data_IF_122732845659
#
_entry.id   IF_122732845659
#
_cell.length_a   1.000
_cell.length_b   1.000
_cell.length_c   1.000
_cell.angle_alpha   90.00
_cell.angle_beta   90.00
_cell.angle_gamma   90.00
#
_symmetry.space_group_name_H-M   'P 1'
#
loop_
_entity.id
_entity.type
_entity.pdbx_description
1 polymer ?
#
# COMPACT_ATOMS: atom_id res chain seq x y z
N UNK A 1 7.92 54.58 -22.23
CA UNK A 1 7.76 53.90 -20.95
C UNK A 1 6.28 53.94 -20.22
N UNK A 2 5.64 52.49 -20.74
CA UNK A 2 4.24 52.53 -20.00
C UNK A 2 4.56 51.40 -19.63
N UNK A 3 4.49 50.47 -17.87
CA UNK A 3 4.90 49.09 -17.62
C UNK A 3 3.41 48.89 -17.13
N UNK A 4 3.04 47.97 -18.39
CA UNK A 4 1.50 47.34 -17.52
C UNK A 4 1.51 46.43 -16.31
N UNK A 5 1.88 46.57 -14.97
CA UNK A 5 1.30 45.75 -13.83
C UNK A 5 0.49 45.17 -14.01
N UNK A 6 0.29 44.01 -14.46
CA UNK A 6 -0.78 43.07 -14.54
C UNK A 6 -1.04 42.60 -13.14
N UNK A 7 -1.63 43.19 -12.04
CA UNK A 7 -1.80 42.61 -11.05
C UNK A 7 -2.51 40.52 -10.86
N UNK A 8 -1.59 40.17 -10.88
CA UNK A 8 -2.03 38.83 -10.24
C UNK A 8 -2.59 38.67 -9.33
N UNK A 9 -3.76 38.95 -8.68
CA UNK A 9 -4.35 38.76 -7.26
C UNK A 9 -4.69 36.84 -7.24
N UNK A 10 -3.58 36.76 -5.98
CA UNK A 10 -3.66 35.58 -5.84
C UNK A 10 -5.03 35.26 -4.93
N UNK A 11 -5.53 34.13 -5.73
CA UNK A 11 -6.68 33.69 -4.59
C UNK A 11 -6.04 33.14 -3.78
N UNK A 12 -6.59 33.94 -2.52
CA UNK A 12 -6.30 33.71 -0.92
C UNK A 12 -7.48 32.23 -0.10
N UNK A 13 -7.93 31.61 -1.34
CA UNK A 13 -9.03 30.98 -0.86
C UNK A 13 -8.14 29.65 -0.63
N UNK A 14 -8.31 29.25 0.99
CA UNK A 14 -8.07 27.98 1.59
C UNK A 14 -7.75 26.88 1.00
N UNK A 15 -7.15 26.15 0.49
CA UNK A 15 -6.94 24.33 0.13
C UNK A 15 -8.00 23.77 0.72
N UNK A 16 -9.55 23.50 0.15
CA UNK A 16 -10.12 22.41 1.58
C UNK A 16 -9.89 21.01 0.76
N UNK A 17 -9.96 19.94 1.76
CA UNK A 17 -10.03 18.50 0.95
C UNK A 17 -11.55 18.46 0.33
N UNK A 18 -12.56 18.57 0.67
CA UNK A 18 -13.37 18.52 -0.61
C UNK A 18 -13.26 19.22 -1.86
N UNK A 19 -12.52 20.39 -1.84
CA UNK A 19 -12.50 21.27 -3.31
C UNK A 19 -11.19 20.40 -3.70
N UNK A 20 -10.11 19.61 -2.95
CA UNK A 20 -9.22 18.95 -3.61
C UNK A 20 -9.83 17.35 -4.52
N UNK A 21 -10.93 17.04 -3.64
CA UNK A 21 -10.92 16.25 -4.18
C UNK A 21 -12.19 16.28 -5.68
N UNK A 22 -12.83 17.08 -5.64
CA UNK A 22 -14.03 17.79 -6.42
C UNK A 22 -13.01 17.90 -7.76
N UNK A 23 -11.69 18.98 -7.66
CA UNK A 23 -10.64 18.80 -8.52
C UNK A 23 -10.28 17.57 -8.97
N UNK A 24 -10.06 16.26 -7.98
CA UNK A 24 -9.17 15.31 -8.76
C UNK A 24 -10.49 14.16 -9.34
N UNK A 25 -11.60 14.35 -9.20
CA UNK A 25 -12.69 13.68 -9.45
C UNK A 25 -13.18 14.33 -10.84
N UNK A 26 -13.32 15.58 -11.21
CA UNK A 26 -12.79 16.00 -12.89
C UNK A 26 -12.05 15.37 -13.67
N UNK A 27 -10.64 14.69 -13.15
CA UNK A 27 -9.77 14.14 -14.09
C UNK A 27 -10.44 12.72 -14.20
N UNK A 28 -10.63 12.10 -12.85
CA UNK A 28 -11.17 10.97 -12.51
C UNK A 28 -12.02 10.51 -13.41
N UNK A 29 -13.57 10.88 -13.28
CA UNK A 29 -14.17 10.73 -13.85
C UNK A 29 -14.76 11.40 -14.90
N UNK A 30 -15.00 10.76 -16.44
CA UNK A 30 -15.20 11.14 -17.79
C UNK A 30 -13.82 10.62 -18.49
N UNK A 31 -13.91 11.18 -19.70
CA UNK A 31 -12.76 11.33 -20.55
C UNK A 31 -11.12 12.10 -20.83
N UNK A 32 -10.97 12.76 -19.37
CA UNK A 32 -10.13 13.60 -19.24
C UNK A 32 -8.85 12.95 -19.60
N UNK A 33 -8.69 11.59 -19.16
CA UNK A 33 -7.58 10.59 -18.88
C UNK A 33 -7.71 10.21 -20.32
N UNK A 34 -8.53 9.74 -20.89
CA UNK A 34 -8.21 8.95 -22.45
C UNK A 34 -7.95 10.49 -22.91
N UNK A 35 -7.96 11.55 -23.07
CA UNK A 35 -7.56 12.60 -24.10
C UNK A 35 -6.51 12.94 -23.83
N UNK A 36 -5.44 12.64 -22.22
CA UNK A 36 -4.50 13.14 -22.17
C UNK A 36 -3.56 12.35 -23.04
N UNK A 37 -4.03 11.01 -22.64
CA UNK A 37 -2.98 9.64 -23.50
C UNK A 37 -3.30 10.17 -25.19
N UNK A 38 -4.48 10.24 -25.88
CA UNK A 38 -4.80 10.31 -27.21
C UNK A 38 -4.02 11.87 -27.70
N UNK A 39 -4.05 12.77 -26.80
CA UNK A 39 -2.97 13.92 -27.19
C UNK A 39 -1.64 13.66 -27.19
N UNK A 40 -0.81 13.15 -26.24
CA UNK A 40 0.57 12.52 -26.29
C UNK A 40 0.60 11.34 -27.07
N UNK A 41 -0.03 10.70 -27.85
CA UNK A 41 0.21 9.63 -28.79
C UNK A 41 0.10 10.04 -29.72
N UNK A 42 0.04 11.09 -30.44
CA UNK A 42 0.51 12.11 -31.33
C UNK A 42 1.73 11.94 -31.50
N UNK A 43 2.29 12.10 -30.60
CA UNK A 43 3.94 12.21 -30.53
C UNK A 43 4.98 10.96 -31.46
N UNK A 44 5.95 11.32 -31.87
CA UNK A 44 6.35 11.08 -32.87
C UNK A 44 6.99 9.31 -32.28
N UNK A 45 7.41 9.07 -31.18
CA UNK A 45 7.51 7.67 -30.55
C UNK A 45 7.61 8.13 -28.92
N UNK A 46 7.75 6.72 -28.26
CA UNK A 46 7.09 6.48 -26.78
C UNK A 46 8.05 7.49 -26.36
N UNK A 47 9.27 8.21 -26.43
CA UNK A 47 9.66 8.69 -25.77
C UNK A 47 9.64 10.10 -25.58
N UNK A 48 9.21 10.59 -26.80
CA UNK A 48 8.65 12.19 -26.64
C UNK A 48 7.35 12.09 -26.50
N UNK A 49 6.10 11.22 -26.14
CA UNK A 49 5.18 10.95 -25.62
C UNK A 49 5.30 11.39 -24.12
N UNK A 50 6.50 10.65 -23.51
CA UNK A 50 6.49 10.54 -22.29
C UNK A 50 7.26 11.87 -21.53
N UNK A 51 8.05 12.33 -22.63
CA UNK A 51 8.73 13.93 -22.22
C UNK A 51 7.64 15.00 -22.04
N UNK A 52 6.83 14.45 -23.00
CA UNK A 52 5.36 15.69 -22.94
C UNK A 52 4.55 15.10 -21.06
N UNK A 53 4.37 13.82 -21.18
CA UNK A 53 3.72 13.50 -19.41
C UNK A 53 4.70 14.30 -18.72
N UNK A 54 5.90 13.86 -18.84
CA UNK A 54 6.71 13.91 -17.31
C UNK A 54 6.65 15.61 -17.31
N UNK A 55 6.15 16.60 -18.11
CA UNK A 55 6.13 18.22 -17.86
C UNK A 55 5.38 18.46 -17.16
N UNK A 56 3.90 17.16 -17.70
CA UNK A 56 2.59 17.58 -16.80
C UNK A 56 2.84 17.19 -15.58
N UNK A 57 3.41 16.08 -15.50
CA UNK A 57 3.53 15.64 -13.84
C UNK A 57 4.10 16.62 -13.06
N UNK A 58 5.29 16.68 -13.60
CA UNK A 58 6.44 17.82 -12.71
C UNK A 58 5.71 19.09 -12.30
N UNK A 59 4.60 19.86 -12.97
CA UNK A 59 4.17 20.93 -13.04
C UNK A 59 2.74 20.77 -12.59
N UNK A 60 2.14 19.65 -12.44
CA UNK A 60 1.03 19.29 -12.15
C UNK A 60 -0.53 19.53 -12.45
N UNK A 61 -0.12 20.06 -14.08
CA UNK A 61 -0.82 20.40 -14.98
C UNK A 61 -1.20 20.10 -15.53
N UNK A 62 -2.59 19.88 -16.23
CA UNK A 62 -2.82 18.36 -17.45
C UNK A 62 -3.65 19.14 -18.32
N UNK A 63 -3.52 19.48 -19.14
CA UNK A 63 -4.17 19.58 -20.75
C UNK A 63 -4.76 18.46 -21.65
N UNK A 64 -6.27 18.50 -22.08
CA UNK A 64 -7.24 16.93 -21.93
C UNK A 64 -8.66 17.73 -22.86
N UNK A 65 -7.92 17.82 -24.14
CA UNK A 65 -9.11 18.41 -24.96
C UNK A 65 -9.44 20.20 -24.72
N UNK A 66 -10.93 20.24 -24.39
CA UNK A 66 -10.89 21.73 -23.71
C UNK A 66 -10.81 21.95 -22.28
N UNK A 67 -10.24 20.61 -21.24
CA UNK A 67 -10.10 20.65 -19.96
C UNK A 67 -8.77 21.26 -19.60
N UNK A 68 -8.78 22.08 -18.44
CA UNK A 68 -7.82 22.65 -17.85
C UNK A 68 -7.56 22.28 -16.31
N UNK A 69 -6.66 21.27 -16.03
CA UNK A 69 -6.84 20.80 -14.52
C UNK A 69 -5.55 21.05 -13.74
N UNK A 70 -5.84 21.88 -13.34
CA UNK A 70 -4.21 22.35 -12.34
C UNK A 70 -4.68 21.60 -10.78
N UNK A 71 -3.02 20.76 -10.67
CA UNK A 71 -3.21 20.51 -9.58
C UNK A 71 -1.97 20.84 -8.35
N UNK A 72 -1.52 21.59 -9.05
CA UNK A 72 -0.33 22.38 -8.72
C UNK A 72 -0.51 22.95 -7.06
N UNK A 73 -1.07 24.11 -7.00
CA UNK A 73 -1.54 24.17 -5.16
C UNK A 73 -1.76 23.22 -4.56
N UNK A 74 -2.35 22.37 -4.81
CA UNK A 74 -2.98 21.22 -4.04
C UNK A 74 -2.40 20.03 -3.57
N UNK A 75 -1.39 20.05 -4.39
CA UNK A 75 -0.09 19.10 -4.29
C UNK A 75 1.22 19.78 -3.66
N UNK A 76 1.56 20.90 -3.97
CA UNK A 76 2.42 21.78 -2.99
C UNK A 76 1.81 22.09 -1.86
N UNK A 77 0.64 22.53 -1.24
CA UNK A 77 0.44 22.69 -0.03
C UNK A 77 0.26 21.27 0.72
N UNK A 78 -0.61 20.18 0.29
CA UNK A 78 -0.49 18.75 1.33
C UNK A 78 1.05 18.02 1.26
N UNK A 79 1.76 18.11 -0.20
CA UNK A 79 3.05 17.64 0.25
C UNK A 79 4.36 18.53 1.02
N UNK A 80 3.67 19.85 0.91
CA UNK A 80 4.45 20.22 2.44
C UNK A 80 3.87 20.13 3.81
N UNK A 81 2.36 19.98 4.08
CA UNK A 81 2.39 19.75 5.66
C UNK A 81 2.78 18.25 5.68
N UNK A 82 2.56 17.35 4.68
CA UNK A 82 2.94 16.16 4.55
C UNK A 82 4.59 15.83 5.21
N UNK A 83 5.54 16.25 4.27
CA UNK A 83 6.88 16.66 5.17
C UNK A 83 7.20 17.16 6.29
N UNK A 84 6.47 18.25 6.67
CA UNK A 84 6.11 18.64 8.03
C UNK A 84 5.46 17.67 8.91
N UNK A 85 5.11 16.65 8.74
CA UNK A 85 4.20 15.63 9.64
C UNK A 85 5.47 14.73 9.75
N UNK A 86 6.46 14.25 9.03
CA UNK A 86 7.47 13.64 8.96
C UNK A 86 7.86 12.60 7.70
N UNK A 87 6.83 13.09 6.55
CA UNK A 87 7.02 12.17 5.79
C UNK A 87 6.87 12.50 4.33
N UNK A 88 7.70 11.69 3.32
CA UNK A 88 7.88 11.94 1.79
C UNK A 88 6.96 11.07 1.27
N UNK A 89 5.63 11.31 1.19
CA UNK A 89 4.31 10.37 0.46
C UNK A 89 4.54 10.37 -1.02
N UNK A 90 5.38 11.39 -1.81
CA UNK A 90 5.38 11.56 -2.80
C UNK A 90 6.70 10.90 -3.49
N UNK A 91 7.51 11.07 -3.25
CA UNK A 91 9.23 10.71 -3.12
C UNK A 91 9.69 9.43 -2.53
N UNK A 92 10.99 8.85 -3.63
CA UNK A 92 11.48 7.78 -3.22
C UNK A 92 12.81 8.12 -1.96
N UNK A 93 13.07 6.98 -1.48
CA UNK A 93 14.49 7.43 -0.59
C UNK A 93 15.71 6.41 -1.57
N UNK A 94 16.88 7.78 -2.24
CA UNK A 94 17.77 6.78 -2.90
C UNK A 94 18.98 6.28 -2.13
N UNK A 95 19.13 5.17 -1.59
CA UNK A 95 19.56 4.42 -0.67
C UNK A 95 20.88 4.77 -1.13
N UNK A 96 21.49 4.42 -2.18
CA UNK A 96 22.85 4.96 -2.93
C UNK A 96 23.11 6.25 -2.79
N UNK A 97 22.22 7.09 -3.03
CA UNK A 97 23.21 8.35 -2.90
C UNK A 97 22.47 9.00 -1.67
N UNK A 98 21.91 8.11 -0.67
CA UNK A 98 21.56 8.85 0.75
C UNK A 98 20.33 10.03 0.83
N UNK A 99 19.82 10.16 0.28
CA UNK A 99 18.80 11.61 -0.13
C UNK A 99 17.55 11.23 -0.55
N UNK A 100 16.52 11.76 -0.26
CA UNK A 100 15.30 11.77 -1.15
C UNK A 100 15.83 12.42 -2.31
N UNK A 101 14.58 11.79 -3.48
CA UNK A 101 14.78 12.22 -4.77
C UNK A 101 14.04 13.25 -4.95
N UNK A 102 14.55 14.02 -5.91
CA UNK A 102 14.16 15.73 -7.01
C UNK A 102 12.69 15.61 -6.97
N UNK A 103 12.60 14.09 -7.89
CA UNK A 103 11.54 14.05 -8.69
C UNK A 103 10.34 13.44 -7.87
N UNK A 104 9.56 12.79 -8.01
CA UNK A 104 8.13 12.37 -7.90
C UNK A 104 8.18 10.91 -8.03
N UNK A 105 7.63 10.19 -7.18
CA UNK A 105 7.48 8.31 -8.07
C UNK A 105 7.31 8.13 -9.12
N UNK A 106 6.20 8.61 -9.70
CA UNK A 106 5.74 8.58 -10.97
C UNK A 106 6.59 8.90 -12.18
N UNK A 107 7.27 10.25 -11.82
CA UNK A 107 8.28 10.83 -12.55
C UNK A 107 9.58 10.07 -12.74
N UNK A 108 10.39 9.07 -11.79
CA UNK A 108 10.93 8.42 -11.80
C UNK A 108 10.54 7.09 -12.50
N UNK A 109 9.85 6.36 -12.29
CA UNK A 109 9.01 5.41 -13.18
C UNK A 109 9.09 5.89 -14.63
N UNK A 110 8.48 6.65 -14.84
CA UNK A 110 8.29 7.76 -16.29
C UNK A 110 9.76 7.50 -16.74
N UNK A 111 10.90 8.07 -16.06
CA UNK A 111 12.03 8.55 -16.56
C UNK A 111 13.32 7.27 -16.76
N UNK A 112 12.93 6.17 -16.21
CA UNK A 112 13.47 4.87 -16.20
C UNK A 112 12.61 4.11 -17.83
N UNK A 113 11.27 4.19 -17.91
CA UNK A 113 10.38 3.77 -18.99
C UNK A 113 10.94 3.93 -20.20
N UNK A 114 11.28 5.71 -20.20
CA UNK A 114 12.29 6.24 -21.17
C UNK A 114 13.35 5.75 -21.95
N UNK A 115 14.01 5.34 -20.99
CA UNK A 115 15.68 5.01 -21.12
C UNK A 115 15.32 4.06 -21.50
N UNK A 116 14.15 2.84 -21.38
CA UNK A 116 14.75 1.68 -22.09
C UNK A 116 13.82 1.31 -22.82
N UNK A 117 12.45 2.14 -23.50
CA UNK A 117 11.34 1.72 -24.44
C UNK A 117 11.50 3.10 -25.02
N UNK A 118 12.37 4.49 -24.89
CA UNK A 118 11.79 5.94 -25.75
C UNK A 118 12.11 5.49 -27.47
N UNK A 119 12.88 4.73 -27.78
CA UNK A 119 12.96 4.67 -29.27
C UNK A 119 11.95 3.69 -29.87
N UNK A 120 10.79 3.25 -28.95
CA UNK A 120 10.13 2.50 -29.28
C UNK A 120 8.94 3.25 -29.84
N UNK A 121 8.08 2.55 -30.86
CA UNK A 121 6.46 2.88 -31.31
C UNK A 121 5.54 3.38 -30.09
N UNK A 122 4.43 4.38 -30.04
CA UNK A 122 3.69 4.75 -29.33
C UNK A 122 3.05 3.49 -28.68
N UNK A 123 3.16 3.36 -27.31
CA UNK A 123 2.40 2.36 -26.55
C UNK A 123 1.52 3.08 -25.66
N UNK A 124 -0.46 2.88 -26.03
CA UNK A 124 -0.80 3.85 -25.32
C UNK A 124 -1.20 3.16 -23.73
N UNK A 125 -1.20 1.95 -23.88
CA UNK A 125 -1.32 1.25 -22.58
C UNK A 125 -0.37 1.36 -21.33
N UNK A 126 1.29 1.77 -21.79
CA UNK A 126 2.03 2.06 -20.95
C UNK A 126 1.64 3.35 -20.23
N UNK A 127 1.45 4.62 -21.43
CA UNK A 127 0.81 5.65 -21.18
C UNK A 127 -0.58 6.02 -20.16
N UNK A 128 -1.45 5.62 -20.45
CA UNK A 128 -2.57 5.31 -19.34
C UNK A 128 -1.94 4.88 -17.99
N UNK A 129 -1.42 3.33 -18.05
CA UNK A 129 -1.01 3.31 -16.76
C UNK A 129 -0.25 4.08 -15.69
N UNK A 130 0.74 5.21 -16.79
CA UNK A 130 1.83 6.07 -16.04
C UNK A 130 0.60 7.21 -15.43
N UNK A 131 -0.33 7.72 -16.19
CA UNK A 131 -1.24 9.07 -16.36
C UNK A 131 -2.13 8.15 -14.76
N UNK A 132 -2.51 6.84 -14.47
CA UNK A 132 -3.37 6.62 -13.50
C UNK A 132 -2.25 6.25 -12.43
N UNK A 133 -1.26 5.97 -12.08
CA UNK A 133 -0.44 5.81 -11.46
C UNK A 133 0.10 7.00 -10.70
N UNK A 134 0.49 8.59 -11.59
CA UNK A 134 0.09 9.57 -10.94
C UNK A 134 -0.62 9.89 -10.08
N UNK A 135 -2.12 9.61 -10.58
CA UNK A 135 -3.01 9.74 -10.05
C UNK A 135 -3.10 9.00 -8.36
N UNK A 136 -3.18 8.30 -8.50
CA UNK A 136 -2.80 6.76 -7.29
C UNK A 136 -2.08 7.79 -6.12
N UNK A 137 -0.83 8.08 -7.01
CA UNK A 137 0.07 8.77 -5.92
C UNK A 137 -0.47 10.26 -5.10
N UNK A 138 -1.15 11.10 -6.39
CA UNK A 138 -2.11 11.91 -5.35
C UNK A 138 -3.15 11.71 -4.49
N UNK A 139 -4.32 10.40 -5.31
CA UNK A 139 -4.76 9.58 -3.81
C UNK A 139 -3.97 9.15 -2.70
N UNK A 140 -2.99 8.50 -2.54
CA UNK A 140 -2.27 8.45 -1.54
C UNK A 140 -1.96 9.83 -0.64
N UNK A 141 -1.06 10.77 -1.44
CA UNK A 141 -0.86 11.94 -0.63
C UNK A 141 -2.09 12.19 0.18
N UNK A 142 -3.54 12.80 -0.56
CA UNK A 142 -4.85 12.71 -0.01
C UNK A 142 -4.89 11.98 0.66
N UNK A 143 -5.12 10.77 1.34
CA UNK A 143 -5.17 9.88 2.18
C UNK A 143 -4.59 9.87 3.53
N UNK A 144 -3.58 10.62 3.32
CA UNK A 144 -2.38 11.20 4.68
C UNK A 144 -2.96 12.70 5.32
N UNK A 145 -4.36 13.07 4.32
CA UNK A 145 -5.08 14.55 4.85
C UNK A 145 -6.13 14.36 5.26
N UNK A 146 -6.61 12.93 5.40
CA UNK A 146 -8.34 13.23 5.63
C UNK A 146 -8.39 13.91 7.04
N UNK A 147 -7.75 13.93 7.58
CA UNK A 147 -7.89 14.52 8.76
C UNK A 147 -7.96 16.33 8.93
N UNK A 148 -7.66 16.96 7.95
CA UNK A 148 -7.23 18.43 7.79
C UNK A 148 -8.05 19.29 8.17
N UNK A 149 -9.61 18.73 7.41
CA UNK A 149 -10.78 19.28 7.33
C UNK A 149 -12.00 18.42 6.75
N UNK A 150 -13.31 18.50 7.71
CA UNK A 150 -14.21 17.61 7.90
C UNK A 150 -14.06 16.36 8.55
N UNK A 151 -15.26 15.35 8.56
CA UNK A 151 -14.82 14.20 8.87
C UNK A 151 -14.06 13.18 8.57
N UNK A 152 -13.15 12.41 9.15
CA UNK A 152 -11.79 11.89 8.83
C UNK A 152 -12.27 10.73 7.89
N UNK A 153 -13.46 10.25 8.49
CA UNK A 153 -14.04 8.50 8.11
C UNK A 153 -15.25 9.09 6.65
N UNK A 154 -15.59 9.74 6.61
CA UNK A 154 -16.45 10.39 5.05
C UNK A 154 -15.30 11.13 4.47
N UNK A 155 -14.45 11.26 4.62
CA UNK A 155 -13.22 11.59 3.45
C UNK A 155 -12.89 10.58 3.20
N UNK A 156 -12.41 9.62 3.75
CA UNK A 156 -11.38 8.33 3.81
C UNK A 156 -12.18 7.37 2.73
N UNK A 157 -13.72 7.34 2.85
CA UNK A 157 -14.89 7.24 1.84
C UNK A 157 -14.64 8.22 0.44
N UNK A 158 -14.78 9.03 0.62
CA UNK A 158 -14.64 9.68 -0.45
C UNK A 158 -13.13 9.48 -1.61
N UNK A 159 -12.15 9.16 -0.81
CA UNK A 159 -11.16 8.69 -1.39
C UNK A 159 -11.02 7.25 -1.85
N UNK A 160 -11.90 6.80 -1.16
CA UNK A 160 -12.13 5.10 -1.59
C UNK A 160 -13.19 5.76 -2.77
N UNK A 161 -14.07 6.31 -3.12
CA UNK A 161 -14.93 6.43 -4.16
C UNK A 161 -14.08 6.74 -5.36
N UNK A 162 -12.74 7.48 -5.10
CA UNK A 162 -12.25 8.52 -6.52
C UNK A 162 -11.34 7.19 -6.77
N UNK A 163 -10.45 6.67 -6.08
CA UNK A 163 -9.60 5.15 -6.18
C UNK A 163 -11.00 4.70 -7.18
N UNK A 164 -11.80 4.17 -6.96
CA UNK A 164 -12.82 3.12 -7.54
C UNK A 164 -12.92 4.02 -8.98
N UNK A 165 -13.07 5.31 -9.03
CA UNK A 165 -13.46 5.93 -10.23
C UNK A 165 -11.92 5.92 -11.26
N UNK A 166 -10.74 5.88 -10.33
CA UNK A 166 -9.40 5.51 -10.98
C UNK A 166 -8.76 4.03 -11.55
N UNK A 167 -9.29 3.09 -10.55
CA UNK A 167 -9.03 1.58 -11.38
C UNK A 167 -10.95 1.02 -12.14
N UNK A 168 -11.26 1.70 -12.29
CA UNK A 168 -12.93 1.58 -12.83
C UNK A 168 -13.01 1.60 -14.58
N UNK A 169 -13.84 0.95 -15.19
CA UNK A 169 -13.76 0.79 -16.54
C UNK A 169 -13.38 2.44 -17.24
N UNK A 170 -13.37 3.34 -17.00
CA UNK A 170 -12.55 4.83 -17.01
C UNK A 170 -11.07 4.83 -16.78
N UNK A 171 -10.33 3.64 -16.30
CA UNK A 171 -8.94 3.70 -16.21
C UNK A 171 -8.19 2.49 -17.32
N UNK A 172 -6.78 2.54 -16.66
CA UNK A 172 -6.27 1.93 -17.66
C UNK A 172 -5.91 0.47 -17.28
N UNK A 173 -6.72 -0.03 -16.59
CA UNK A 173 -7.40 -1.62 -16.51
C UNK A 173 -6.28 -2.20 -15.21
N UNK A 174 -5.35 -1.46 -14.95
CA UNK A 174 -4.21 -1.69 -14.14
C UNK A 174 -4.65 -1.49 -12.78
N UNK A 175 -5.15 -1.90 -12.15
CA UNK A 175 -5.35 -2.09 -10.20
C UNK A 175 -4.01 -1.92 -9.57
N UNK A 176 -4.58 -1.07 -8.55
CA UNK A 176 -3.15 -0.94 -7.74
C UNK A 176 -3.53 -1.42 -6.05
N UNK A 177 -4.34 -0.74 -5.50
CA UNK A 177 -4.90 -1.36 -4.05
C UNK A 177 -6.60 -1.91 -4.07
N UNK A 178 -6.87 -2.04 -2.97
CA UNK A 178 -8.25 -2.54 -2.87
C UNK A 178 -9.02 -1.28 -2.43
N UNK A 179 -8.35 -0.74 -1.64
CA UNK A 179 -8.92 0.14 -0.76
C UNK A 179 -8.17 1.57 -0.20
N UNK A 180 -8.37 2.61 -0.02
CA UNK A 180 -8.04 4.04 0.79
C UNK A 180 -7.50 3.68 1.76
N UNK A 181 -7.71 2.95 2.80
CA UNK A 181 -6.48 2.50 3.75
C UNK A 181 -5.38 2.41 3.47
N UNK A 182 -5.01 1.12 2.72
CA UNK A 182 -4.00 0.41 2.01
C UNK A 182 -2.95 1.87 1.24
N UNK A 183 -3.66 3.07 0.68
CA UNK A 183 -3.21 4.18 0.22
C UNK A 183 -2.52 4.85 1.65
N UNK A 184 -2.78 4.64 2.51
CA UNK A 184 -2.06 5.27 3.67
C UNK A 184 -0.95 4.27 3.76
N UNK A 185 -1.33 2.91 4.08
CA UNK A 185 0.10 2.13 4.23
C UNK A 185 0.94 2.83 3.09
N UNK A 186 1.07 2.65 1.51
CA UNK A 186 1.64 2.77 0.72
C UNK A 186 2.07 4.13 0.78
N UNK A 187 1.58 5.30 1.34
CA UNK A 187 2.38 7.07 1.23
C UNK A 187 3.40 6.69 2.30
N UNK A 188 3.22 5.90 3.63
CA UNK A 188 4.51 5.69 4.58
C UNK A 188 4.95 4.67 4.28
N UNK A 189 5.01 4.22 3.77
CA UNK A 189 5.76 2.70 2.84
C UNK A 189 7.42 3.10 2.42
N UNK A 190 7.72 4.17 2.98
CA UNK A 190 9.19 4.38 2.32
C UNK A 190 10.09 4.57 3.52
N UNK A 191 11.46 4.63 2.76
CA UNK A 191 12.19 5.20 4.05
C UNK A 191 12.31 6.27 4.90
N UNK A 192 12.09 6.67 5.82
CA UNK A 192 12.07 8.15 6.47
C UNK A 192 12.54 8.53 7.69
N UNK A 193 13.62 9.64 7.80
CA UNK A 193 15.19 9.85 8.44
C UNK A 193 14.22 10.40 9.96
N UNK A 194 12.80 10.48 9.70
CA UNK A 194 12.23 11.15 10.78
C UNK A 194 11.04 10.06 12.04
N UNK A 195 10.83 9.54 12.29
CA UNK A 195 10.23 8.22 12.58
C UNK A 195 9.08 8.92 13.71
N UNK A 196 8.76 9.99 13.93
CA UNK A 196 7.92 10.99 14.57
C UNK A 196 6.66 10.76 14.11
N UNK A 197 6.73 10.64 12.69
CA UNK A 197 5.29 10.88 11.84
C UNK A 197 4.78 9.64 11.92
N UNK A 198 5.18 8.52 12.44
CA UNK A 198 4.49 7.34 12.57
C UNK A 198 4.06 7.45 14.00
N UNK A 199 4.05 7.80 14.76
CA UNK A 199 3.54 7.55 15.84
C UNK A 199 2.25 8.47 16.11
N UNK A 200 2.81 10.28 15.30
CA UNK A 200 1.20 11.12 15.18
C UNK A 200 -0.10 10.20 14.17
N UNK A 201 0.60 10.11 13.20
CA UNK A 201 -0.64 9.07 12.51
C UNK A 201 -1.31 7.83 12.96
N UNK A 202 -0.79 7.07 13.61
CA UNK A 202 -1.06 5.87 14.50
C UNK A 202 -1.89 6.08 15.69
N UNK A 203 -2.47 7.83 16.37
CA UNK A 203 -2.81 8.59 16.75
C UNK A 203 -4.45 8.89 16.47
N UNK A 204 -3.95 9.42 15.23
CA UNK A 204 -5.04 9.37 13.93
C UNK A 204 -5.78 8.82 14.13
N UNK A 205 -4.74 7.22 13.82
CA UNK A 205 -5.99 6.03 13.26
C UNK A 205 -6.53 5.63 14.06
N UNK A 206 -6.16 5.77 14.94
CA UNK A 206 -7.02 5.44 16.03
C UNK A 206 -8.56 6.39 16.68
N UNK A 207 -8.65 7.25 16.14
CA UNK A 207 -9.92 7.93 15.89
C UNK A 207 -10.90 7.56 14.83
N UNK A 208 -10.41 6.63 13.94
CA UNK A 208 -11.33 6.15 12.25
C UNK A 208 -11.87 5.22 13.21
N UNK A 209 -13.67 5.34 12.37
CA UNK A 209 -14.63 4.62 12.81
C UNK A 209 -13.61 3.10 12.45
N UNK A 210 -14.84 1.88 13.20
CA UNK A 210 -14.40 0.44 13.30
C UNK A 210 -14.01 -0.39 12.08
N UNK A 211 -14.55 0.33 10.72
CA UNK A 211 -14.61 -0.43 9.37
C UNK A 211 -13.71 0.21 8.77
N UNK A 212 -13.06 1.11 8.92
CA UNK A 212 -11.93 1.90 8.39
C UNK A 212 -10.62 1.27 9.21
N UNK A 213 -10.67 1.05 10.39
CA UNK A 213 -9.50 0.60 11.64
C UNK A 213 -9.27 -0.85 11.30
N UNK A 214 -10.50 -1.69 10.68
CA UNK A 214 -10.09 -2.93 9.99
C UNK A 214 -9.51 -3.21 9.25
N UNK A 215 -9.99 -2.46 7.80
CA UNK A 215 -9.37 -2.30 6.72
C UNK A 215 -7.63 -1.96 7.14
N UNK A 216 -7.77 -1.34 7.59
CA UNK A 216 -6.27 -0.31 7.81
C UNK A 216 -5.08 -1.42 8.45
N UNK A 217 -5.80 -1.97 9.37
CA UNK A 217 -5.37 -3.81 10.10
C UNK A 217 -5.02 -4.57 9.26
N UNK A 218 -5.77 -5.09 8.55
CA UNK A 218 -5.78 -6.01 7.99
C UNK A 218 -4.16 -6.26 6.46
N UNK A 219 -4.49 -4.55 6.13
CA UNK A 219 -3.34 -4.23 5.37
C UNK A 219 -1.93 -4.43 5.93
N UNK A 220 -1.82 -3.29 7.35
CA UNK A 220 -1.00 -3.28 7.96
C UNK A 220 0.00 -4.93 8.48
N UNK A 221 -1.18 -5.43 9.47
CA UNK A 221 -0.55 -6.24 9.71
C UNK A 221 -0.32 -7.47 8.49
N UNK A 222 -0.57 -8.07 7.75
CA UNK A 222 -0.05 -8.91 6.79
C UNK A 222 1.67 -7.89 6.11
N UNK A 223 1.21 -6.58 5.45
CA UNK A 223 2.46 -6.36 5.02
C UNK A 223 3.52 -6.19 6.03
N UNK A 224 3.65 -5.73 7.26
CA UNK A 224 4.41 -5.53 8.22
C UNK A 224 4.99 -7.34 8.53
N UNK A 225 4.19 -7.60 8.73
CA UNK A 225 4.57 -9.31 8.49
C UNK A 225 5.61 -9.63 7.38
N UNK A 226 5.84 -9.30 6.64
CA UNK A 226 6.33 -10.02 5.15
C UNK A 226 7.62 -8.66 5.44
N UNK A 227 7.54 -7.48 5.51
CA UNK A 227 8.50 -6.42 6.27
C UNK A 227 9.54 -6.68 7.05
N UNK A 228 8.89 -7.06 8.29
CA UNK A 228 9.65 -8.03 9.74
C UNK A 228 10.51 -9.06 9.37
N UNK A 229 9.84 -10.01 8.65
CA UNK A 229 10.74 -10.95 8.31
C UNK A 229 11.39 -10.95 6.96
N UNK A 230 11.77 -10.03 6.01
CA UNK A 230 12.67 -9.55 5.26
C UNK A 230 13.64 -9.02 6.20
N UNK A 231 13.46 -7.99 7.09
CA UNK A 231 14.53 -7.13 8.23
C UNK A 231 15.13 -8.20 8.98
N UNK A 232 14.60 -9.15 9.37
CA UNK A 232 14.94 -10.80 10.11
C UNK A 232 16.15 -11.17 9.91
N UNK A 233 15.84 -11.69 8.49
CA UNK A 233 16.95 -12.46 7.71
C UNK A 233 17.74 -10.84 6.92
N UNK A 234 17.29 -10.89 6.33
CA UNK A 234 18.18 -9.26 5.58
C UNK A 234 19.40 -8.40 6.39
N UNK A 235 18.64 -7.42 7.52
CA UNK A 235 19.39 -6.38 8.24
C UNK A 235 19.63 -7.00 9.65
N UNK A 236 18.97 -7.74 9.92
CA UNK A 236 18.56 -8.24 11.72
C UNK A 236 19.95 -9.57 11.29
N UNK A 237 20.51 -10.27 10.56
CA UNK A 237 20.93 -11.57 10.33
C UNK A 237 20.49 -12.67 11.78
N UNK A 238 19.12 -12.59 11.77
CA UNK A 238 18.55 -13.41 12.51
C UNK A 238 18.34 -13.40 13.67
N UNK A 239 18.42 -12.43 14.53
CA UNK A 239 18.84 -11.54 15.89
C UNK A 239 17.28 -10.63 16.06
N UNK A 240 16.42 -11.22 16.77
CA UNK A 240 15.48 -11.02 17.01
C UNK A 240 15.38 -9.46 18.12
N UNK A 241 16.66 -9.62 18.78
CA UNK A 241 16.80 -8.26 20.06
C UNK A 241 16.72 -7.30 18.60
N UNK A 242 17.83 -7.25 17.61
CA UNK A 242 18.21 -6.52 16.27
C UNK A 242 17.19 -6.18 16.16
N UNK A 243 16.21 -7.11 15.47
CA UNK A 243 14.93 -6.33 14.79
C UNK A 243 14.29 -5.67 15.68
N UNK A 244 13.86 -5.93 16.95
CA UNK A 244 13.34 -5.03 17.94
C UNK A 244 13.48 -3.49 18.18
N UNK A 245 15.11 -3.97 18.15
CA UNK A 245 15.72 -2.24 18.15
C UNK A 245 15.88 -1.64 17.13
N UNK A 246 15.62 -1.98 15.39
CA UNK A 246 15.90 -1.55 14.23
C UNK A 246 14.44 -0.73 13.72
N UNK A 247 13.18 -1.84 14.37
CA UNK A 247 11.84 -1.33 13.63
C UNK A 247 10.96 -0.88 14.91
N UNK A 248 11.88 0.29 15.88
CA UNK A 248 10.85 0.60 16.75
C UNK A 248 9.67 1.43 16.46
N UNK A 249 9.30 2.30 15.42
CA UNK A 249 7.84 2.64 14.59
C UNK A 249 6.91 1.47 14.49
N UNK A 250 7.86 0.43 14.18
CA UNK A 250 6.74 -0.95 13.62
C UNK A 250 5.80 -1.49 14.72
N UNK A 251 6.47 -2.00 15.53
CA UNK A 251 6.12 -2.57 16.72
C UNK A 251 4.68 -2.12 17.42
N UNK A 252 4.67 -0.61 17.46
CA UNK A 252 2.83 -0.31 17.82
C UNK A 252 2.47 -0.15 16.56
N UNK A 253 2.70 0.08 15.19
CA UNK A 253 1.65 -0.17 14.27
C UNK A 253 1.19 -1.62 14.62
N UNK A 254 1.91 -2.52 14.33
CA UNK A 254 2.07 -3.95 14.49
C UNK A 254 0.61 -4.55 15.19
N UNK A 255 0.94 -3.89 17.03
CA UNK A 255 0.35 -4.24 17.61
C UNK A 255 -1.04 -3.50 17.68
N UNK A 256 -1.46 -2.35 17.19
CA UNK A 256 -2.65 -1.74 16.77
C UNK A 256 -3.33 -2.89 15.72
N UNK A 257 -2.60 -3.31 14.57
CA UNK A 257 -3.18 -4.00 13.76
C UNK A 257 -3.75 -5.18 14.23
N UNK A 258 -2.67 -6.10 15.09
CA UNK A 258 -3.04 -7.49 16.14
C UNK A 258 -4.27 -7.29 16.93
N UNK A 259 -4.32 -6.08 17.36
CA UNK A 259 -5.45 -5.85 18.74
C UNK A 259 -6.61 -5.84 18.17
N UNK A 260 -6.42 -5.23 16.92
CA UNK A 260 -7.72 -4.35 16.08
C UNK A 260 -8.63 -6.09 15.68
N UNK A 261 -7.77 -6.55 14.98
CA UNK A 261 -7.90 -8.00 14.50
C UNK A 261 -8.42 -9.25 15.19
N UNK A 262 -8.07 -9.08 16.06
CA UNK A 262 -8.22 -9.93 17.33
C UNK A 262 -9.62 -9.82 17.54
N UNK A 263 -9.86 -8.21 18.04
CA UNK A 263 -10.72 -7.85 18.77
C UNK A 263 -12.14 -8.05 17.58
N UNK A 264 -11.99 -8.05 16.07
CA UNK A 264 -12.66 -8.67 15.41
C UNK A 264 -13.35 -10.15 15.10
N UNK A 265 -12.30 -10.75 15.31
CA UNK A 265 -12.05 -12.36 15.79
C UNK A 265 -13.51 -12.93 16.49
N UNK A 266 -12.76 -12.07 17.79
CA UNK A 266 -13.66 -12.41 19.19
C UNK A 266 -14.91 -12.43 18.90
N UNK A 267 -15.72 -11.41 18.34
CA UNK A 267 -16.91 -10.29 17.60
C UNK A 267 -17.48 -11.53 17.26
N UNK A 268 -16.71 -11.75 15.94
CA UNK A 268 -17.58 -12.68 14.89
C UNK A 268 -17.76 -14.08 15.31
N UNK A 269 -16.63 -14.30 16.32
CA UNK A 269 -17.47 -15.95 16.93
C UNK A 269 -18.47 -15.88 17.94
N UNK A 270 -18.53 -14.34 18.52
CA UNK A 270 -19.92 -14.18 19.50
C UNK A 270 -21.12 -14.37 18.93
N UNK A 271 -20.88 -13.50 17.43
CA UNK A 271 -21.89 -13.46 16.56
C UNK A 271 -22.83 -14.58 15.68
N UNK A 272 -21.78 -15.71 15.80
CA UNK A 272 -21.88 -17.42 15.58
C UNK A 272 -21.79 -17.17 13.35
N UNK A 273 -20.87 -16.15 13.45
CA UNK A 273 -21.07 -15.82 11.70
C UNK A 273 -19.29 -17.17 11.41
N UNK A 274 -18.45 -17.66 12.13
CA UNK A 274 -17.74 -18.48 11.56
C UNK A 274 -18.14 -19.68 10.87
N UNK A 275 -19.30 -19.86 10.81
CA UNK A 275 -20.21 -20.79 9.74
C UNK A 275 -20.73 -20.33 8.35
N UNK A 276 -20.90 -19.35 8.01
CA UNK A 276 -21.33 -19.01 6.38
C UNK A 276 -20.49 -20.21 5.49
N UNK A 277 -21.12 -20.84 5.02
CA UNK A 277 -20.88 -21.59 3.86
C UNK A 277 -20.38 -20.90 2.45
N UNK A 278 -19.38 -21.21 1.69
CA UNK A 278 -19.18 -20.18 0.01
C UNK A 278 -20.41 -20.27 -0.38
N UNK A 279 -21.27 -19.71 -1.00
CA UNK A 279 -22.56 -19.57 -1.39
C UNK A 279 -23.27 -18.77 -1.57
N UNK A 280 -23.38 -18.20 -0.34
CA UNK A 280 -24.30 -16.78 0.16
C UNK A 280 -23.67 -15.60 -0.34
N UNK A 281 -22.31 -15.44 -0.68
CA UNK A 281 -21.84 -13.80 -0.76
C UNK A 281 -22.73 -13.23 -2.37
N UNK A 282 -22.25 -14.60 -2.99
CA UNK A 282 -23.11 -14.35 -4.55
C UNK A 282 -24.24 -13.32 -4.99
N UNK A 283 -25.13 -13.15 -3.44
CA UNK A 283 -26.18 -11.96 -3.57
C UNK A 283 -26.09 -10.80 -3.10
N UNK A 284 -25.27 -10.06 -2.55
CA UNK A 284 -24.89 -8.99 -1.96
C UNK A 284 -23.61 -8.63 -2.40
N UNK A 285 -23.37 -8.33 -4.26
CA UNK A 285 -22.23 -7.70 -4.68
C UNK A 285 -23.49 -6.90 -6.01
N UNK A 286 -24.31 -6.94 -5.65
CA UNK A 286 -24.93 -6.07 -6.98
C UNK A 286 -25.69 -4.77 -6.48
N UNK A 287 -25.51 -4.50 -5.20
CA UNK A 287 -25.77 -2.89 -4.61
C UNK A 287 -25.10 -1.63 -4.55
N UNK A 288 -24.56 -0.55 -5.27
CA UNK A 288 -23.60 0.17 -4.96
C UNK A 288 -23.59 0.79 -3.58
N UNK A 289 -24.25 1.01 -2.74
CA UNK A 289 -24.37 1.89 -1.63
C UNK A 289 -24.71 1.41 -0.02
N UNK A 290 -24.06 -0.18 0.26
CA UNK A 290 -24.14 -0.81 1.57
C UNK A 290 -22.51 -1.26 2.10
N UNK A 291 -21.79 0.13 2.87
CA UNK A 291 -20.77 0.06 2.70
C UNK A 291 -20.56 -0.95 4.00
N UNK A 292 -21.20 -2.16 4.54
CA UNK A 292 -20.94 -3.18 5.76
C UNK A 292 -21.07 -4.17 4.94
N UNK A 293 -19.60 -4.28 4.39
CA UNK A 293 -18.74 -5.94 3.92
C UNK A 293 -18.63 -6.10 5.21
N UNK A 294 -19.37 -7.37 5.57
CA UNK A 294 -18.27 -8.20 6.91
C UNK A 294 -17.19 -8.91 6.61
N UNK A 295 -16.26 -8.51 6.91
CA UNK A 295 -14.48 -9.02 6.56
C UNK A 295 -14.64 -10.27 7.21
N UNK A 296 -14.28 -10.63 5.81
CA UNK A 296 -14.14 -12.29 5.52
C UNK A 296 -13.35 -12.91 7.28
N UNK A 297 -13.94 -13.73 7.59
CA UNK A 297 -13.16 -14.38 8.43
C UNK A 297 -12.17 -14.83 8.80
N UNK A 298 -11.81 -15.69 7.56
CA UNK A 298 -10.35 -15.68 7.12
C UNK A 298 -9.57 -14.75 7.11
N UNK A 299 -9.92 -13.72 6.10
CA UNK A 299 -9.24 -12.73 6.24
C UNK A 299 -7.93 -11.55 7.34
N UNK A 300 -9.31 -12.30 8.01
CA UNK A 300 -8.62 -11.53 9.81
C UNK A 300 -7.68 -12.43 10.23
N UNK A 301 -7.76 -13.97 10.07
CA UNK A 301 -7.06 -15.09 11.15
C UNK A 301 -5.90 -14.88 10.19
N UNK A 302 -5.52 -14.53 8.60
CA UNK A 302 -4.52 -14.81 7.53
C UNK A 302 -4.03 -13.45 8.14
N UNK A 303 -4.06 -12.17 8.32
CA UNK A 303 -3.39 -11.13 8.88
C UNK A 303 -2.85 -11.35 10.15
N UNK A 304 -3.77 -11.55 10.85
CA UNK A 304 -3.15 -11.54 12.47
C UNK A 304 -1.67 -13.13 12.50
N UNK A 305 -1.91 -14.37 11.23
CA UNK A 305 -1.12 -15.01 11.14
C UNK A 305 0.29 -14.10 10.70
N UNK A 306 0.06 -13.40 9.77
CA UNK A 306 1.27 -13.25 8.91
C UNK A 306 1.72 -11.62 9.64
N UNK A 307 1.04 -10.90 10.54
CA UNK A 307 1.68 -10.27 11.61
C UNK A 307 2.91 -10.63 12.69
N UNK A 308 2.00 -12.24 13.10
CA UNK A 308 2.55 -12.92 13.92
C UNK A 308 3.83 -13.62 13.88
N UNK A 309 4.55 -13.73 12.60
CA UNK A 309 5.07 -14.49 11.65
C UNK A 309 6.62 -14.18 12.25
N UNK A 310 6.54 -12.63 12.05
CA UNK A 310 8.11 -12.24 12.38
C UNK A 310 9.01 -12.76 13.90
N UNK A 311 7.56 -12.35 14.76
CA UNK A 311 7.71 -12.04 16.52
C UNK A 311 6.95 -12.38 17.13
N UNK A 312 5.99 -13.45 17.37
CA UNK A 312 4.79 -13.97 17.79
C UNK A 312 5.19 -13.26 19.33
N UNK A 313 6.64 -13.88 20.33
CA UNK A 313 6.68 -13.72 21.51
C UNK A 313 6.36 -12.11 21.75
N UNK A 314 7.04 -10.79 20.78
CA UNK A 314 6.44 -9.36 21.11
C UNK A 314 4.63 -9.64 21.66
N UNK A 315 4.44 -10.00 21.74
CA UNK A 315 2.75 -10.33 21.78
C UNK A 315 2.15 -10.65 22.50
N UNK A 316 2.83 -12.11 22.52
CA UNK A 316 2.09 -13.27 23.61
C UNK A 316 2.97 -13.50 24.73
N UNK A 317 4.17 -12.97 24.99
CA UNK A 317 5.17 -13.41 25.62
C UNK A 317 5.39 -12.04 26.71
N UNK A 318 6.14 -13.16 27.27
CA UNK A 318 6.43 -11.98 28.85
C UNK A 318 7.34 -10.92 28.83
N UNK A 319 8.20 -10.90 27.58
CA UNK A 319 9.43 -9.96 27.48
C UNK A 319 9.18 -9.37 26.00
N UNK A 320 7.68 -8.31 25.87
CA UNK A 320 7.56 -6.91 24.27
C UNK A 320 9.00 -6.52 24.14
N UNK A 321 9.15 -5.81 23.52
CA UNK A 321 10.38 -4.87 22.86
C UNK A 321 9.61 -3.17 23.77
N UNK A 322 10.60 -2.53 23.95
CA UNK A 322 10.61 -1.57 24.86
C UNK A 322 9.44 -0.37 23.87
N UNK A 323 9.53 -0.42 22.57
CA UNK A 323 9.05 0.52 22.27
C UNK A 323 7.31 0.09 21.92
N UNK A 324 7.00 -1.60 22.90
CA UNK A 324 5.70 -1.37 23.09
C UNK A 324 5.05 -0.76 24.28
N UNK A 325 5.86 -0.61 25.00
CA UNK A 325 5.56 0.21 26.33
C UNK A 325 4.72 1.85 26.32
N UNK A 326 4.16 1.97 25.59
CA UNK A 326 3.32 3.35 24.82
C UNK A 326 1.70 2.48 24.51
N UNK A 327 1.92 1.32 23.60
CA UNK A 327 0.73 0.50 23.52
C UNK A 327 0.77 -0.98 24.58
N UNK A 328 1.07 -0.82 25.80
CA UNK A 328 0.78 -1.90 26.84
C UNK A 328 -0.74 -2.60 27.01
N UNK A 329 -1.85 -1.38 27.04
CA UNK A 329 -2.63 -1.53 27.03
C UNK A 329 -3.43 -2.26 26.07
N UNK A 330 -3.33 -2.12 24.48
CA UNK A 330 -3.28 -2.39 23.22
C UNK A 330 -2.82 -4.26 23.88
N UNK A 331 -1.76 -4.32 24.04
CA UNK A 331 -0.74 -5.70 23.81
C UNK A 331 -1.53 -6.40 25.09
N UNK A 332 -1.69 -6.55 25.82
CA UNK A 332 -2.51 -6.84 26.86
C UNK A 332 -3.55 -7.58 26.81
N UNK A 333 -4.51 -6.24 25.90
CA UNK A 333 -5.97 -7.07 25.36
C UNK A 333 -5.83 -7.73 24.10
N UNK A 334 -5.01 -7.69 23.67
CA UNK A 334 -4.45 -8.49 22.33
C UNK A 334 -4.49 -10.07 23.19
N UNK A 335 -3.42 -9.58 24.15
CA UNK A 335 -3.12 -11.26 24.94
C UNK A 335 -4.28 -11.69 25.42
N UNK A 336 -4.88 -11.19 25.82
CA UNK A 336 -5.71 -11.85 26.81
C UNK A 336 -7.08 -12.19 25.62
N UNK A 337 -6.88 -11.85 24.95
CA UNK A 337 -8.31 -12.12 24.11
C UNK A 337 -7.19 -13.59 22.92
N UNK A 338 -6.48 -13.56 22.80
CA UNK A 338 -5.61 -14.97 22.18
C UNK A 338 -5.29 -15.72 23.01
N UNK A 339 -5.18 -15.53 24.67
CA UNK A 339 -5.50 -16.74 25.04
C UNK A 339 -7.02 -17.32 25.39
N UNK A 340 -7.82 -16.74 25.47
CA UNK A 340 -9.17 -16.56 25.49
C UNK A 340 -9.37 -18.19 24.03
N UNK A 341 -9.30 -17.39 23.30
CA UNK A 341 -9.41 -18.62 21.73
C UNK A 341 -8.56 -19.27 21.51
N UNK A 342 -7.33 -19.04 21.56
CA UNK A 342 -5.91 -20.05 21.55
C UNK A 342 -5.97 -21.14 21.08
N UNK A 343 -7.06 -21.90 21.39
CA UNK A 343 -7.13 -23.03 20.67
C UNK A 343 -7.76 -23.30 19.30
N UNK A 344 -8.74 -22.49 19.23
CA UNK A 344 -9.48 -22.29 18.01
C UNK A 344 -8.77 -21.68 16.64
N UNK A 345 -8.64 -20.31 17.08
CA UNK A 345 -6.92 -19.85 16.23
C UNK A 345 -6.21 -20.12 16.12
N UNK A 346 -5.64 -21.22 16.91
CA UNK A 346 -4.27 -21.91 16.24
C UNK A 346 -4.86 -23.27 15.23
N UNK A 347 -6.33 -23.58 15.15
CA UNK A 347 -6.91 -24.61 14.63
C UNK A 347 -7.07 -23.62 13.16
N UNK A 348 -7.34 -22.87 13.35
CA UNK A 348 -7.96 -21.62 12.44
C UNK A 348 -6.19 -21.24 11.29
N UNK A 349 -5.36 -21.02 12.56
CA UNK A 349 -4.35 -20.63 11.22
C UNK A 349 -3.72 -21.97 10.83
N UNK A 350 -3.80 -23.16 11.09
CA UNK A 350 -2.85 -24.27 10.21
C UNK A 350 -3.66 -24.50 9.10
N UNK A 351 -5.15 -23.71 8.79
CA UNK A 351 -5.77 -23.83 7.08
C UNK A 351 -4.65 -22.85 6.68
N UNK A 352 -4.10 -21.91 6.92
CA UNK A 352 -2.89 -21.15 6.34
C UNK A 352 -1.69 -21.71 5.97
N UNK A 353 -1.41 -22.59 6.48
CA UNK A 353 -0.11 -23.35 6.43
C UNK A 353 0.34 -23.48 5.18
N UNK A 354 1.72 -22.77 4.95
CA UNK A 354 2.39 -22.92 3.40
C UNK A 354 2.70 -23.82 2.79
N UNK A 355 2.29 -23.95 1.43
CA UNK A 355 2.23 -25.05 0.79
C UNK A 355 3.07 -25.63 -0.22
N UNK A 356 3.89 -26.50 -1.32
CA UNK A 356 4.17 -26.44 -2.48
C UNK A 356 3.40 -26.50 -3.94
N UNK A 357 1.96 -26.02 -3.65
CA UNK A 357 0.79 -26.15 -4.59
C UNK A 357 0.32 -24.44 -4.55
N UNK A 358 0.82 -23.68 -4.09
CA UNK A 358 -0.46 -22.67 -3.56
C UNK A 358 0.32 -21.41 -3.13
N UNK A 359 0.32 -19.65 -3.95
CA UNK A 359 0.62 -18.70 -3.37
C UNK A 359 0.30 -18.70 -2.01
N UNK A 360 1.40 -18.61 -1.03
CA UNK A 360 1.34 -17.65 0.34
C UNK A 360 2.14 -16.52 0.77
N UNK A 361 1.33 -15.67 1.36
CA UNK A 361 1.54 -14.38 2.03
C UNK A 361 3.26 -14.82 3.09
N UNK A 362 3.50 -15.73 3.48
CA UNK A 362 4.21 -15.43 4.54
C UNK A 362 5.66 -15.96 3.66
N UNK A 363 5.68 -16.69 2.76
CA UNK A 363 6.52 -17.34 1.51
C UNK A 363 7.01 -15.71 0.81
N UNK A 364 6.40 -14.46 0.70
CA UNK A 364 6.80 -13.21 0.65
C UNK A 364 7.15 -12.44 1.39
N UNK A 365 8.20 -11.85 0.90
CA UNK A 365 8.72 -10.66 2.04
C UNK A 365 9.68 -9.98 1.28
N UNK A 366 9.56 -8.27 1.59
CA UNK A 366 10.17 -7.28 1.08
C UNK A 366 10.33 -6.45 1.89
N UNK A 367 11.23 -5.50 1.85
CA UNK A 367 11.92 -4.27 2.22
C UNK A 367 10.74 -3.44 2.39
N UNK A 368 9.85 -2.60 1.34
CA UNK A 368 8.66 -1.71 1.46
C UNK A 368 7.82 -2.43 0.62
N UNK A 369 6.34 -1.84 1.26
CA UNK A 369 5.22 -2.35 0.65
C UNK A 369 5.46 -1.32 -1.05
N UNK A 370 5.44 -0.42 -0.79
CA UNK A 370 6.17 0.29 -2.46
C UNK A 370 6.73 -0.13 -3.04
N UNK A 371 7.93 -0.98 -2.73
CA UNK A 371 8.92 -1.71 -3.63
C UNK A 371 7.99 -3.22 -4.36
N UNK A 372 6.41 -3.39 -3.75
CA UNK A 372 5.71 -4.18 -4.93
C UNK A 372 4.76 -3.83 -5.48
N UNK A 373 4.20 -2.63 -5.20
CA UNK A 373 3.54 -1.93 -5.74
C UNK A 373 4.40 -1.40 -7.16
N UNK A 374 5.50 -0.68 -7.01
CA UNK A 374 6.55 0.49 -8.08
C UNK A 374 6.89 -1.00 -9.22
N UNK A 375 7.48 -2.53 -8.34
CA UNK A 375 7.63 -3.25 -9.03
C UNK A 375 6.34 -3.70 -9.88
N UNK A 376 5.62 -3.85 -9.31
CA UNK A 376 4.08 -4.29 -10.42
C UNK A 376 3.94 -3.41 -11.37
N UNK A 377 4.11 -1.51 -11.08
CA UNK A 377 3.56 -1.23 -12.05
C UNK A 377 5.02 -1.12 -13.00
N UNK A 378 5.94 -0.99 -12.50
CA UNK A 378 7.51 -1.19 -13.79
C UNK A 378 6.89 -2.53 -14.61
N UNK A 379 6.93 -3.41 -14.33
CA UNK A 379 6.93 -4.56 -15.08
C UNK A 379 5.74 -4.34 -16.18
N UNK A 380 3.94 -4.45 -15.90
CA UNK A 380 3.96 -3.44 -16.34
C UNK A 380 3.84 -2.61 -17.33
N UNK A 381 4.34 -1.86 -17.08
CA UNK A 381 4.78 -0.76 -18.27
C UNK A 381 6.26 -1.26 -19.13
N UNK A 382 6.82 -2.09 -18.62
CA UNK A 382 8.38 -2.55 -19.54
C UNK A 382 7.26 -3.54 -20.67
N UNK A 383 6.12 -4.29 -20.41
CA UNK A 383 5.60 -4.76 -21.42
C UNK A 383 4.07 -4.41 -22.18
N UNK A 384 3.90 -3.11 -21.65
CA UNK A 384 2.04 -2.90 -22.13
C UNK A 384 1.18 -3.57 -21.59
N UNK A 385 1.10 -3.97 -20.25
CA UNK A 385 0.03 -4.69 -20.25
C UNK A 385 0.06 -4.49 -18.79
N UNK A 386 -1.07 -4.75 -18.45
CA UNK A 386 -1.73 -4.78 -17.11
C UNK A 386 -1.64 -5.69 -16.37
N UNK A 387 -1.53 -5.74 -15.10
CA UNK A 387 -1.87 -7.24 -14.03
C UNK A 387 -3.46 -6.84 -13.75
N UNK A 388 -4.04 -8.16 -13.70
CA UNK A 388 -5.23 -8.01 -13.39
C UNK A 388 -5.03 -8.76 -11.46
N UNK A 389 -4.33 -7.56 -10.81
CA UNK A 389 -3.82 -7.99 -8.91
C UNK A 389 -3.71 -6.70 -8.88
N UNK A 390 -3.82 -6.66 -7.75
CA UNK A 390 -3.47 -5.05 -6.84
C UNK A 390 -2.46 -6.20 -5.60
N UNK A 391 -2.17 -4.68 -5.00
CA UNK A 391 -0.96 -5.26 -4.14
C UNK A 391 -1.79 -5.56 -2.94
N UNK A 392 -2.51 -5.54 -2.70
CA UNK A 392 -3.55 -6.56 -1.21
C UNK A 392 -3.77 -7.77 -1.81
N UNK A 393 -3.86 -7.96 -2.78
CA UNK A 393 -3.89 -9.58 -3.51
C UNK A 393 -2.99 -10.66 -3.33
N UNK A 394 -1.33 -9.69 -3.34
CA UNK A 394 -0.24 -10.60 -2.61
C UNK A 394 0.05 -10.75 -1.24
N UNK A 395 -1.04 -9.66 -0.57
CA UNK A 395 -1.08 -9.79 1.13
C UNK A 395 -1.96 -11.47 1.44
N UNK A 396 -2.48 -11.76 0.78
CA UNK A 396 -3.26 -12.85 1.17
C UNK A 396 -2.79 -14.06 -0.15
N UNK A 397 -2.76 -15.41 0.92
CA UNK A 397 -3.17 -16.73 0.17
C UNK A 397 -4.52 -17.21 -0.62
N UNK A 398 -5.36 -16.20 -0.18
CA UNK A 398 -7.02 -16.77 -0.67
C UNK A 398 -7.80 -15.92 -1.83
N UNK A 399 -8.40 -16.85 -2.37
CA UNK A 399 -8.86 -18.28 -2.26
C UNK A 399 -7.81 -19.27 -3.04
N UNK A 400 -7.30 -20.60 -2.51
CA UNK A 400 -6.30 -20.91 -2.96
C UNK A 400 -6.34 -21.43 -4.43
N UNK A 401 -5.63 -22.06 -5.58
CA UNK A 401 -5.52 -22.69 -6.48
C UNK A 401 -6.46 -22.71 -7.47
N UNK A 402 -6.96 -21.02 -7.55
CA UNK A 402 -7.77 -20.60 -8.37
C UNK A 402 -6.49 -19.90 -9.72
N UNK A 403 -6.45 -19.09 -11.10
CA UNK A 403 -6.30 -18.49 -11.42
C UNK A 403 -5.19 -17.37 -11.03
N UNK A 404 -6.13 -16.57 -10.27
CA UNK A 404 -5.37 -15.63 -9.76
C UNK A 404 -4.42 -16.15 -8.52
N UNK A 405 -4.14 -17.20 -8.01
CA UNK A 405 -3.23 -17.85 -7.36
C UNK A 405 -2.01 -17.72 -8.21
N UNK A 406 -2.20 -18.22 -8.92
CA UNK A 406 -1.11 -18.87 -9.98
C UNK A 406 -0.63 -17.21 -10.47
N UNK A 407 -1.48 -16.39 -10.87
CA UNK A 407 -0.92 -15.23 -11.08
C UNK A 407 -0.18 -14.26 -10.18
N UNK A 408 -0.72 -14.61 -8.53
CA UNK A 408 0.02 -13.63 -7.78
C UNK A 408 1.47 -14.73 -7.25
N UNK A 409 1.78 -15.74 -7.78
CA UNK A 409 2.91 -16.94 -7.96
C UNK A 409 4.00 -16.29 -8.92
N UNK A 410 3.47 -16.37 -9.92
CA UNK A 410 3.94 -15.76 -11.34
C UNK A 410 4.65 -14.00 -11.02
N UNK A 411 4.00 -12.78 -10.79
CA UNK A 411 4.10 -12.25 -10.46
C UNK A 411 5.22 -11.96 -8.78
N UNK A 412 4.90 -12.26 -7.83
CA UNK A 412 6.11 -12.69 -6.94
C UNK A 412 7.31 -13.39 -7.27
N UNK A 413 7.84 -13.90 -8.27
CA UNK A 413 8.72 -14.84 -8.87
C UNK A 413 9.39 -13.62 -9.65
N UNK A 414 8.24 -13.39 -10.73
CA UNK A 414 8.93 -11.89 -11.28
C UNK A 414 9.45 -10.71 -10.80
N UNK A 415 9.04 -10.44 -9.76
CA UNK A 415 9.40 -9.21 -8.78
C UNK A 415 10.81 -9.72 -8.28
N UNK A 416 10.85 -10.99 -7.51
CA UNK A 416 11.75 -11.76 -6.92
C UNK A 416 13.04 -11.43 -8.49
N UNK A 417 12.69 -11.79 -9.18
CA UNK A 417 13.62 -11.72 -10.34
C UNK A 417 14.75 -10.66 -10.29
N UNK A 418 13.26 -9.84 -10.75
CA UNK A 418 14.00 -8.15 -10.61
C UNK A 418 14.73 -7.30 -9.75
N UNK A 419 14.44 -8.04 -8.46
CA UNK A 419 15.27 -7.45 -7.23
C UNK A 419 16.69 -8.42 -7.32
N UNK A 420 16.41 -9.32 -7.75
CA UNK A 420 17.93 -10.13 -7.98
C UNK A 420 19.11 -9.72 -8.95
N UNK A 421 18.37 -8.82 -9.92
CA UNK A 421 19.94 -8.23 -11.00
C UNK A 421 20.28 -7.25 -10.80
N UNK A 422 19.22 -6.16 -9.85
CA UNK A 422 19.99 -5.07 -8.96
C UNK A 422 19.29 -5.28 -7.49
N UNK A 423 20.38 -6.29 -6.74
CA UNK A 423 20.17 -6.51 -5.37
C UNK A 423 21.47 -5.00 -4.23
N UNK A 424 20.98 -4.79 -3.55
CA UNK A 424 21.22 -3.98 -2.41
C UNK A 424 22.51 -4.86 -1.47
N UNK A 425 23.17 -3.76 -1.02
CA UNK A 425 24.28 -4.23 -0.12
C UNK A 425 23.70 -4.25 0.96
N UNK A 426 23.24 -4.92 1.88
CA UNK A 426 22.77 -5.16 3.66
C UNK A 426 23.77 -5.64 4.05
N UNK A 427 24.98 -5.36 5.08
CA UNK A 427 25.88 -6.25 5.70
C UNK A 427 27.00 -6.40 5.17
N UNK A 428 27.37 -6.28 4.07
CA UNK A 428 28.30 -6.17 3.29
C UNK A 428 27.97 -7.46 2.56
N UNK A 429 26.67 -7.97 2.18
CA UNK A 429 26.17 -9.38 1.51
C UNK A 429 25.01 -8.51 0.20
N UNK A 430 25.16 -8.89 -0.82
CA UNK A 430 24.26 -8.88 -1.86
C UNK A 430 22.58 -9.49 -1.26
N UNK A 431 21.47 -8.03 -1.36
CA UNK A 431 20.50 -8.89 -1.33
C UNK A 431 18.91 -7.99 -2.17
N UNK A 432 18.69 -8.99 -2.55
CA UNK A 432 17.10 -8.20 -3.09
C UNK A 432 16.27 -8.34 -2.72
N UNK A 433 15.77 -6.93 -2.17
CA UNK A 433 14.63 -5.96 -1.59
C UNK A 433 13.75 -7.37 -1.63
N UNK A 434 13.24 -8.28 -2.68
CA UNK A 434 11.78 -8.92 -2.91
C UNK A 434 12.03 -9.95 -2.82
N UNK A 435 11.81 -10.76 -2.18
CA UNK A 435 11.88 -12.61 -1.86
C UNK A 435 10.65 -13.31 -1.83
N UNK A 436 10.54 -13.97 -2.53
CA UNK A 436 9.36 -15.30 -2.69
C UNK A 436 10.08 -16.83 -2.38
N UNK A 437 10.00 -17.30 -1.26
CA UNK A 437 10.27 -18.76 -0.82
C UNK A 437 9.71 -19.47 -0.16
N UNK A 438 8.91 -20.27 -0.84
CA UNK A 438 7.88 -21.19 -0.25
C UNK A 438 8.52 -21.83 1.06
N UNK A 439 10.13 -22.56 0.97
CA UNK A 439 10.36 -23.08 1.65
C UNK A 439 10.69 -22.38 2.99
N UNK A 440 11.22 -21.05 3.09
CA UNK A 440 11.40 -20.19 4.19
C UNK A 440 9.82 -19.71 4.54
N UNK A 441 8.89 -19.49 3.79
CA UNK A 441 7.37 -19.32 4.49
C UNK A 441 7.30 -20.68 5.63
N UNK A 442 7.43 -21.80 5.04
CA UNK A 442 7.18 -23.21 5.87
C UNK A 442 7.66 -23.05 7.56
N UNK A 443 9.02 -22.89 7.10
CA UNK A 443 9.73 -22.68 8.49
C UNK A 443 9.21 -21.18 9.27
N UNK A 444 9.14 -20.23 8.52
CA UNK A 444 8.77 -19.17 9.53
C UNK A 444 7.43 -19.52 10.35
N UNK A 445 6.48 -19.84 9.22
CA UNK A 445 5.27 -20.68 10.24
C UNK A 445 5.28 -21.26 11.28
N UNK A 446 6.35 -22.18 10.80
CA UNK A 446 6.25 -23.41 11.64
C UNK A 446 7.34 -23.44 13.24
N UNK A 447 7.98 -21.92 12.90
CA UNK A 447 8.75 -21.48 14.19
C UNK A 447 7.02 -20.46 14.74
N UNK A 448 6.49 -19.98 14.37
CA UNK A 448 5.86 -18.98 14.86
C UNK A 448 4.00 -19.67 15.33
N UNK A 449 3.96 -20.89 15.00
CA UNK A 449 3.19 -21.96 15.68
C UNK A 449 3.26 -22.74 17.06
N UNK A 450 4.59 -22.79 17.02
CA UNK A 450 5.58 -23.44 18.08
C UNK A 450 5.68 -22.10 19.04
N UNK A 451 6.27 -21.23 18.99
CA UNK A 451 6.32 -19.97 19.98
C UNK A 451 4.40 -19.77 20.43
N UNK A 452 3.48 -19.36 19.52
CA UNK A 452 2.28 -19.66 19.89
C UNK A 452 1.54 -20.56 20.91
N UNK A 453 2.11 -21.81 20.71
CA UNK A 453 1.68 -23.12 21.66
C UNK A 453 2.20 -23.34 22.92
N UNK A 454 4.01 -22.99 23.38
CA UNK A 454 4.42 -22.44 24.46
C UNK A 454 4.05 -21.47 24.99
#
# INVERSE_FOLDING_TARGET
>A
MRTRQKNRVASTEKVTFEGACALIETALRGTVRQEIVAAVSRSENLGRALLRLRESMRTNVWKAGAHHISLDRIITEYDSRTRQDGFHALHDWDGKADRVNEDTIPVDVLNYLSEKRGAEPIDPTALAILVDYYFLHVLSLLSLRVWDDGHPDENLDQVNQLLGSLQGPGGSGQPFVDNAETLILIATSHFELDERGFGKLLERVRTLDRSHRTNIALGHAASMGCHLRFGFEATCGRDTVALRDDNTADYPWLCFALATLMSEYSRTGETGARGVQPGVEARLKDSPSSHVHGVDGQAIVEGMLNGLTPDARAFVGNHPPASLSACEAERSGFEALFHQHRHALLEDFERHRPSDHAYSPISLSFNFSHNILKGTIVDALMWGSAWDLTFNDLLTGSPPGDEKSRLKETLANTLMGYARTSPDRIRGRLMPVIIYDPMAGRQAFGVAMRKLRE
#
